data_IF_106589108505
#
_entry.id   IF_106589108505
#
_cell.length_a   1.000
_cell.length_b   1.000
_cell.length_c   1.000
_cell.angle_alpha   90.00
_cell.angle_beta   90.00
_cell.angle_gamma   90.00
#
_symmetry.space_group_name_H-M   'P 1'
#
loop_
_entity.id
_entity.type
_entity.pdbx_description
1 polymer ?
#
# COMPACT_ATOMS: atom_id res chain seq x y z
N UNK A 1 -15.74 14.93 2.12
CA UNK A 1 -15.19 14.85 0.21
C UNK A 1 -14.71 13.83 0.89
N UNK A 2 -14.93 12.60 -0.55
CA UNK A 2 -14.59 11.37 -0.83
C UNK A 2 -13.41 11.71 -1.78
N UNK A 3 -13.38 13.04 -2.68
CA UNK A 3 -12.86 13.37 -3.91
C UNK A 3 -12.30 14.56 -3.28
N UNK A 4 -10.79 15.09 -4.45
CA UNK A 4 -10.13 16.19 -3.67
C UNK A 4 -11.46 17.15 -4.92
N UNK A 5 -11.69 16.93 -6.24
CA UNK A 5 -12.80 17.92 -6.98
C UNK A 5 -13.67 18.38 -6.44
N UNK A 6 -14.19 17.61 -5.54
CA UNK A 6 -15.13 18.40 -4.57
C UNK A 6 -15.14 19.29 -3.72
N UNK A 7 -13.59 19.58 -3.44
CA UNK A 7 -13.39 20.80 -2.41
C UNK A 7 -12.87 22.41 -3.07
N UNK A 8 -13.44 23.52 -2.89
CA UNK A 8 -13.51 24.84 -3.67
C UNK A 8 -11.59 25.16 -3.11
N UNK A 9 -10.86 25.83 -4.29
CA UNK A 9 -10.22 26.38 -4.34
C UNK A 9 -10.31 27.13 -2.77
N UNK A 10 -8.78 27.48 -2.24
CA UNK A 10 -8.79 27.92 -1.33
C UNK A 10 -9.12 27.73 0.28
N UNK A 11 -9.47 26.71 0.81
CA UNK A 11 -9.75 26.01 1.93
C UNK A 11 -8.80 25.03 2.23
N UNK A 12 -8.64 24.70 3.36
CA UNK A 12 -7.41 23.63 4.20
C UNK A 12 -8.12 22.40 3.59
N UNK A 13 -7.49 21.77 3.18
CA UNK A 13 -7.47 19.89 3.36
C UNK A 13 -6.25 19.29 4.21
N UNK A 14 -7.35 18.19 4.95
CA UNK A 14 -6.85 17.37 5.93
C UNK A 14 -6.44 15.98 5.06
N UNK A 15 -5.52 15.48 4.93
CA UNK A 15 -5.44 14.06 4.61
C UNK A 15 -5.44 13.34 5.92
N UNK A 16 -6.67 11.86 6.04
CA UNK A 16 -6.77 11.80 6.81
C UNK A 16 -5.95 10.33 7.51
N UNK A 17 -6.32 9.63 8.68
CA UNK A 17 -4.97 8.52 9.23
C UNK A 17 -4.75 7.71 8.59
N UNK A 18 -5.53 7.26 7.75
CA UNK A 18 -5.78 6.04 6.68
C UNK A 18 -4.19 6.35 5.86
N UNK A 19 -3.59 7.90 5.27
CA UNK A 19 -3.25 7.48 4.05
C UNK A 19 -3.85 8.07 2.93
N UNK A 20 -2.95 8.74 2.26
CA UNK A 20 -3.40 8.90 0.86
C UNK A 20 -2.62 8.24 0.01
N UNK A 21 -2.96 7.92 -1.42
CA UNK A 21 -2.45 7.67 -2.44
C UNK A 21 -1.07 8.98 -3.40
N UNK A 22 -0.05 8.53 -3.74
CA UNK A 22 0.84 9.29 -4.84
C UNK A 22 -0.07 10.24 -5.31
N UNK A 23 -1.25 10.08 -6.16
CA UNK A 23 -2.32 10.49 -7.36
C UNK A 23 -2.95 11.58 -6.50
N UNK A 24 -3.59 11.16 -5.61
CA UNK A 24 -4.25 12.63 -4.83
C UNK A 24 -3.09 13.35 -4.07
N UNK A 25 -1.75 13.08 -3.85
CA UNK A 25 -0.89 14.13 -2.89
C UNK A 25 -0.33 14.67 -4.46
N UNK A 26 -0.29 14.16 -5.20
CA UNK A 26 0.11 15.25 -6.93
C UNK A 26 -0.98 15.92 -7.19
N UNK A 27 -2.07 16.03 -6.86
CA UNK A 27 -3.72 16.37 -7.54
C UNK A 27 -3.45 17.62 -6.40
N UNK A 28 -3.63 17.64 -5.20
CA UNK A 28 -3.50 18.41 -4.67
C UNK A 28 -2.53 19.41 -4.45
N UNK A 29 -1.32 18.86 -4.68
CA UNK A 29 -0.33 20.08 -4.65
C UNK A 29 -0.43 20.65 -6.04
N UNK A 30 -0.86 20.32 -7.74
CA UNK A 30 -1.15 20.30 -8.77
C UNK A 30 -2.13 22.00 -8.27
N UNK A 31 -3.35 21.67 -7.53
CA UNK A 31 -4.22 22.53 -7.57
C UNK A 31 -3.39 23.95 -6.53
N UNK A 32 -2.49 23.70 -5.74
CA UNK A 32 -2.33 24.41 -4.84
C UNK A 32 -2.51 24.37 -4.04
N UNK A 33 -3.53 23.43 -3.30
CA UNK A 33 -4.72 23.27 -2.11
C UNK A 33 -3.51 23.58 -0.35
N UNK A 34 -3.95 24.45 0.44
CA UNK A 34 -3.14 24.45 1.73
C UNK A 34 -3.67 22.98 2.36
N UNK A 35 -2.65 21.89 2.66
CA UNK A 35 -2.95 20.74 3.11
C UNK A 35 -2.01 19.94 4.11
N UNK A 36 -2.80 19.85 5.19
CA UNK A 36 -2.30 18.80 6.25
C UNK A 36 -2.00 17.59 6.49
N UNK A 37 -1.46 16.69 6.12
CA UNK A 37 -1.42 15.58 6.35
C UNK A 37 -1.54 15.03 7.44
N UNK A 38 -2.74 14.22 7.90
CA UNK A 38 -2.63 14.00 9.46
C UNK A 38 -2.75 12.02 9.43
N UNK A 39 -2.05 11.53 8.81
CA UNK A 39 -1.67 10.10 8.27
C UNK A 39 -0.96 9.63 9.35
N UNK A 40 -1.67 8.52 9.70
CA UNK A 40 -0.44 7.88 11.40
C UNK A 40 0.74 7.45 10.73
N UNK A 41 1.59 7.78 11.95
CA UNK A 41 3.41 7.52 11.39
C UNK A 41 3.67 6.00 11.20
N UNK A 42 2.66 4.93 11.86
CA UNK A 42 2.58 3.57 11.05
C UNK A 42 2.34 3.69 9.91
N UNK A 43 1.38 3.89 9.82
CA UNK A 43 1.03 3.97 7.96
C UNK A 43 1.80 4.60 7.05
N UNK A 44 2.73 5.98 7.34
CA UNK A 44 3.61 6.20 6.75
C UNK A 44 4.89 5.50 6.58
N UNK A 45 5.27 4.90 7.68
CA UNK A 45 6.23 3.88 7.26
C UNK A 45 6.09 2.68 6.32
N UNK A 46 5.03 1.72 6.52
CA UNK A 46 4.27 1.31 5.67
C UNK A 46 4.40 1.42 4.21
N UNK A 47 3.94 3.01 4.02
CA UNK A 47 4.11 3.74 2.85
C UNK A 47 5.52 4.02 2.40
N UNK A 48 6.47 3.95 3.22
CA UNK A 48 7.90 4.29 2.84
C UNK A 48 8.75 3.10 2.17
N UNK A 49 8.05 1.93 2.70
CA UNK A 49 8.75 0.72 2.54
C UNK A 49 8.54 0.30 0.89
N UNK A 50 6.96 0.79 0.63
CA UNK A 50 5.97 0.10 -0.60
C UNK A 50 6.65 1.08 -1.35
N UNK A 51 6.83 2.45 -1.90
CA UNK A 51 7.69 2.85 -2.57
C UNK A 51 9.13 2.62 -2.49
N UNK A 52 9.70 2.44 -1.28
CA UNK A 52 11.07 1.86 -1.63
C UNK A 52 11.17 0.67 -2.73
N UNK A 53 10.09 -0.79 -2.44
CA UNK A 53 10.41 -1.79 -3.04
C UNK A 53 9.65 -1.44 -4.74
N UNK A 54 8.74 0.10 -4.87
CA UNK A 54 8.77 0.15 -6.17
C UNK A 54 10.02 1.00 -6.58
N UNK A 55 10.43 1.74 -6.12
CA UNK A 55 11.91 2.62 -6.73
C UNK A 55 12.76 1.19 -6.97
N UNK A 56 12.50 -0.25 -6.25
CA UNK A 56 13.99 -1.13 -6.63
C UNK A 56 13.77 -1.82 -7.67
N UNK A 57 12.32 -1.48 -8.41
CA UNK A 57 11.65 -2.79 -9.10
C UNK A 57 11.18 -4.16 -8.67
N UNK A 58 11.16 -3.79 -7.05
CA UNK A 58 10.85 -5.36 -6.17
C UNK A 58 9.40 -5.72 -6.14
N UNK A 59 8.98 -7.25 -6.89
CA UNK A 59 7.06 -6.96 -6.24
C UNK A 59 7.30 -6.79 -4.96
N UNK A 60 6.25 -6.61 -4.90
CA UNK A 60 5.67 -6.37 -3.56
C UNK A 60 4.13 -7.29 -3.00
N UNK A 61 3.58 -7.57 -1.84
CA UNK A 61 2.39 -8.37 -1.46
C UNK A 61 1.93 -7.10 -0.44
N UNK A 62 0.62 -6.89 -0.47
CA UNK A 62 -0.12 -6.02 0.58
C UNK A 62 -0.81 -7.14 0.97
N UNK A 63 -0.85 -7.22 2.25
CA UNK A 63 -1.82 -8.35 3.13
C UNK A 63 -2.95 -7.15 4.08
N UNK A 64 -4.19 -7.29 3.51
CA UNK A 64 -5.40 -6.01 3.32
C UNK A 64 -6.51 -6.96 2.74
N UNK A 65 -7.75 -6.01 3.29
CA UNK A 65 -8.69 -5.71 3.09
C UNK A 65 -9.35 -5.04 1.58
N UNK A 66 -9.90 -5.62 0.36
CA UNK A 66 -9.84 -4.53 -1.03
C UNK A 66 -11.20 -3.22 0.10
N UNK A 67 -10.97 -2.31 -0.79
CA UNK A 67 -11.78 -1.38 -0.62
C UNK A 67 -11.05 -0.25 0.66
N UNK A 68 -10.50 -1.04 1.19
CA UNK A 68 -10.05 0.13 2.64
C UNK A 68 -9.14 0.76 2.45
N UNK A 69 -9.88 2.43 3.10
CA UNK A 69 -8.69 3.36 2.51
C UNK A 69 -7.35 3.73 2.57
N UNK A 70 -7.05 2.77 3.43
CA UNK A 70 -5.18 2.36 3.63
C UNK A 70 -4.88 1.61 2.54
N UNK A 71 -5.38 0.73 2.53
CA UNK A 71 -4.78 0.07 1.30
C UNK A 71 -5.06 0.18 -0.03
N UNK A 72 -5.92 1.13 -0.52
CA UNK A 72 -6.13 1.82 -1.41
C UNK A 72 -4.74 3.51 -1.30
N UNK A 73 -4.68 3.82 -0.48
CA UNK A 73 -3.35 4.59 0.36
C UNK A 73 -2.06 3.60 -0.10
N UNK A 74 -2.05 3.01 0.39
CA UNK A 74 -0.68 2.03 0.28
C UNK A 74 -0.48 1.31 -1.17
N UNK A 75 -1.62 0.46 -1.78
CA UNK A 75 -1.54 0.42 -2.95
C UNK A 75 -1.09 1.57 -3.94
N UNK A 76 -1.61 2.82 -3.52
CA UNK A 76 -1.06 3.84 -4.67
C UNK A 76 0.00 4.58 -4.08
N UNK A 77 1.31 3.76 -3.29
CA UNK A 77 2.58 4.10 -3.46
C UNK A 77 3.38 3.50 -4.48
N UNK A 78 3.08 2.49 -4.72
CA UNK A 78 3.76 2.02 -6.24
C UNK A 78 3.57 2.14 -7.24
N UNK A 79 4.85 2.69 -7.84
CA UNK A 79 4.54 2.76 -9.43
C UNK A 79 5.43 1.65 -9.81
N UNK A 80 4.88 1.12 -10.96
CA UNK A 80 5.16 0.46 -11.66
C UNK A 80 6.38 0.16 -12.98
N UNK A 81 6.39 1.83 -12.80
CA UNK A 81 7.38 2.13 -14.08
C UNK A 81 9.16 1.50 -13.94
N UNK A 82 9.20 0.97 -12.87
CA UNK A 82 10.82 0.49 -12.14
C UNK A 82 10.59 -0.82 -12.70
N UNK A 83 9.65 -1.69 -13.47
CA UNK A 83 9.61 -2.90 -13.68
C UNK A 83 9.26 -4.16 -12.63
N UNK A 84 8.46 -3.47 -11.17
CA UNK A 84 7.85 -4.15 -10.42
C UNK A 84 6.58 -4.04 -10.34
N UNK A 85 5.76 -4.75 -9.50
CA UNK A 85 4.43 -4.79 -9.39
C UNK A 85 4.18 -4.51 -7.61
N UNK A 86 2.65 -4.05 -7.74
CA UNK A 86 1.93 -4.48 -6.39
C UNK A 86 0.91 -5.51 -6.27
N UNK A 87 0.56 -6.09 -5.04
CA UNK A 87 -0.29 -7.48 -5.25
C UNK A 87 -1.31 -7.26 -4.06
N UNK A 88 -2.70 -7.50 -3.83
CA UNK A 88 -3.51 -7.54 -3.01
C UNK A 88 -3.78 -9.07 -2.24
N UNK A 89 -3.86 -9.07 -1.31
CA UNK A 89 -4.30 -10.60 -0.72
C UNK A 89 -5.10 -10.43 0.16
N UNK A 90 -6.09 -11.48 0.64
CA UNK A 90 -6.89 -11.25 1.77
C UNK A 90 -7.03 -12.47 2.24
N UNK A 91 -6.90 -13.44 2.04
CA UNK A 91 -6.56 -14.52 2.48
C UNK A 91 -5.64 -15.82 1.95
N UNK A 92 -5.57 -16.36 2.61
CA UNK A 92 -4.80 -18.17 2.00
C UNK A 92 -4.89 -18.64 0.52
N UNK A 93 -6.49 -18.39 0.08
CA UNK A 93 -7.08 -18.95 -1.15
C UNK A 93 -6.45 -17.64 -2.43
N UNK A 94 -6.31 -16.67 -1.85
CA UNK A 94 -6.06 -15.43 -3.13
C UNK A 94 -3.99 -15.85 -2.75
N UNK A 95 -3.33 -16.04 -1.84
CA UNK A 95 -2.06 -16.39 -2.14
C UNK A 95 -1.84 -17.75 -2.90
N UNK A 96 -2.64 -18.63 -2.67
CA UNK A 96 -2.75 -20.11 -3.69
C UNK A 96 -3.32 -19.66 -5.10
N UNK A 97 -4.20 -18.45 -5.38
CA UNK A 97 -3.72 -18.25 -6.93
C UNK A 97 -3.04 -16.96 -7.34
N UNK A 98 -2.68 -16.64 -6.55
CA UNK A 98 -1.29 -15.33 -7.18
C UNK A 98 -0.47 -15.63 -7.43
N UNK A 99 -0.15 -14.97 -8.93
CA UNK A 99 0.91 -15.21 -9.75
C UNK A 99 1.65 -13.94 -9.87
N UNK A 100 2.71 -14.36 -9.80
CA UNK A 100 4.16 -13.24 -9.42
C UNK A 100 5.23 -13.17 -10.34
N UNK A 101 5.57 -12.57 -11.31
CA UNK A 101 6.59 -11.96 -12.14
C UNK A 101 8.05 -13.43 -11.89
N UNK A 102 8.65 -12.19 -10.76
CA UNK A 102 10.09 -12.81 -10.25
C UNK A 102 9.68 -13.25 -8.48
N UNK A 103 9.61 -14.89 -8.08
CA UNK A 103 9.82 -14.96 -6.73
C UNK A 103 10.72 -14.69 -5.87
N UNK A 104 11.88 -14.79 -6.27
CA UNK A 104 13.08 -14.24 -5.60
C UNK A 104 13.56 -13.07 -5.26
N UNK A 105 12.53 -11.53 -6.03
CA UNK A 105 12.67 -10.71 -5.50
C UNK A 105 11.51 -9.82 -5.16
N UNK A 106 11.01 -10.53 -3.98
CA UNK A 106 9.57 -10.35 -3.71
C UNK A 106 9.47 -9.81 -1.80
N UNK A 107 8.96 -8.74 -1.74
CA UNK A 107 8.49 -8.66 -0.76
C UNK A 107 7.45 -8.82 -0.09
N UNK A 108 6.36 -8.49 0.81
CA UNK A 108 5.19 -7.90 1.30
C UNK A 108 4.94 -7.38 2.44
N UNK A 109 3.95 -6.66 2.94
CA UNK A 109 3.67 -5.53 3.87
C UNK A 109 2.17 -5.99 4.54
N UNK A 110 2.24 -4.98 5.76
CA UNK A 110 0.39 -5.59 6.07
C UNK A 110 -0.61 -4.31 6.78
N UNK A 111 -1.80 -4.47 5.88
CA UNK A 111 -2.67 -3.37 6.66
C UNK A 111 -2.54 -3.27 8.51
N UNK A 112 -2.28 -1.95 9.10
CA UNK A 112 -1.49 -1.63 10.14
C UNK A 112 -3.04 -2.26 11.28
N UNK A 113 -4.29 -2.48 10.87
CA UNK A 113 -5.44 -3.19 11.70
C UNK A 113 -5.78 -4.57 11.22
N UNK A 114 -4.98 -5.29 10.63
CA UNK A 114 -5.54 -6.69 10.38
C UNK A 114 -5.56 -7.26 12.11
N UNK A 115 -6.36 -8.34 12.09
CA UNK A 115 -6.38 -9.63 13.04
C UNK A 115 -5.09 -10.43 13.02
N UNK A 116 -4.23 -10.23 14.28
CA UNK A 116 -2.72 -11.23 14.03
C UNK A 116 -2.48 -12.45 13.34
N UNK A 117 -3.84 -12.80 14.21
CA UNK A 117 -4.24 -14.17 13.71
C UNK A 117 -4.42 -14.63 12.18
N UNK A 118 -5.11 -13.83 11.98
CA UNK A 118 -5.70 -14.15 10.21
C UNK A 118 -4.83 -13.69 9.74
N UNK A 119 -3.63 -12.46 10.16
CA UNK A 119 -2.56 -12.22 9.09
C UNK A 119 -1.61 -12.99 9.16
N UNK A 120 -1.50 -14.12 10.64
CA UNK A 120 -0.19 -14.88 10.31
C UNK A 120 -0.24 -16.51 9.50
N UNK A 121 -1.22 -16.48 9.26
CA UNK A 121 -1.91 -17.74 8.39
C UNK A 121 -1.68 -17.32 7.08
N UNK A 122 -1.88 -16.24 6.85
CA UNK A 122 -1.74 -15.31 5.45
C UNK A 122 -0.01 -15.35 5.40
N UNK A 123 0.70 -14.93 6.59
CA UNK A 123 2.35 -14.77 5.92
C UNK A 123 2.77 -15.95 5.60
N UNK A 124 2.39 -17.28 6.39
CA UNK A 124 2.72 -18.70 6.43
C UNK A 124 2.62 -19.32 5.33
N UNK A 125 1.23 -19.24 4.23
CA UNK A 125 1.01 -19.58 2.97
C UNK A 125 1.99 -18.95 1.91
N UNK A 126 2.37 -17.58 2.22
CA UNK A 126 3.19 -16.43 1.68
C UNK A 126 4.26 -17.16 1.79
N UNK A 127 5.04 -17.26 2.97
CA UNK A 127 6.36 -17.85 2.83
C UNK A 127 6.37 -19.60 2.73
N UNK A 128 5.70 -20.39 2.72
CA UNK A 128 5.42 -21.68 2.13
C UNK A 128 5.50 -21.53 0.61
N UNK A 129 4.66 -20.93 0.11
CA UNK A 129 4.65 -20.76 -1.53
C UNK A 129 5.69 -20.10 -1.98
N UNK A 130 6.18 -18.80 -1.24
CA UNK A 130 7.47 -17.84 -2.10
C UNK A 130 8.94 -17.92 -0.70
N UNK A 131 9.56 -19.02 -1.04
CA UNK A 131 10.26 -18.91 0.31
C UNK A 131 11.47 -17.96 0.48
N UNK A 132 11.79 -17.15 -0.90
CA UNK A 132 12.59 -16.30 -0.69
C UNK A 132 11.55 -14.60 0.07
N UNK A 133 10.82 -14.60 0.04
CA UNK A 133 9.67 -13.59 0.16
C UNK A 133 10.40 -12.70 1.49
N UNK A 134 10.48 -12.07 1.05
CA UNK A 134 11.21 -10.74 2.52
C UNK A 134 10.14 -9.90 3.29
N UNK A 135 10.13 -9.76 4.58
CA UNK A 135 9.06 -9.10 5.21
C UNK A 135 9.68 -7.50 5.58
N UNK A 136 8.81 -7.24 6.05
CA UNK A 136 8.98 -5.60 6.54
C UNK A 136 10.23 -5.71 8.08
N UNK A 137 11.11 -4.74 8.04
CA UNK A 137 11.89 -4.24 8.82
C UNK A 137 12.13 -3.77 10.11
#
# INVERSE_FOLDING_TARGET
VEELDQVPNDVIVIFSAHGVSQAVRQEAAGRGLKVFDATCPLVTKVHIEVAKYSRDGKECILIGHEGHPEVEGTMGQYDASNGGSIYLVEDEEDVANLQVRDPERLAFVTQTTLSMDDTSRVIDALRTRFPSIGGPR
#
